data_IF_552662155513
#
_entry.id   IF_552662155513
#
_cell.length_a   1.000
_cell.length_b   1.000
_cell.length_c   1.000
_cell.angle_alpha   90.00
_cell.angle_beta   90.00
_cell.angle_gamma   90.00
#
_symmetry.space_group_name_H-M   'P 1'
#
loop_
_entity.id
_entity.type
_entity.pdbx_description
1 polymer ?
#
# COMPACT_ATOMS: atom_id res chain seq x y z
N UNK A 1 24.98 25.85 -10.16
CA UNK A 1 24.51 25.55 -10.45
C UNK A 1 24.38 24.54 -9.61
N UNK A 2 24.23 24.39 -9.34
CA UNK A 2 23.93 23.58 -8.75
C UNK A 2 24.08 22.00 -9.06
N UNK A 3 23.87 21.86 -9.64
CA UNK A 3 23.65 20.90 -10.09
C UNK A 3 24.14 19.98 -9.52
N UNK A 4 24.54 19.73 -8.65
CA UNK A 4 24.60 18.55 -8.40
C UNK A 4 23.87 17.73 -7.42
N UNK A 5 22.77 18.41 -7.28
CA UNK A 5 21.59 17.41 -7.00
C UNK A 5 21.52 16.24 -7.27
N UNK A 6 20.93 15.45 -7.05
CA UNK A 6 20.07 14.40 -6.70
C UNK A 6 19.45 13.92 -7.88
N UNK A 7 19.51 13.66 -9.01
CA UNK A 7 18.51 13.79 -9.91
C UNK A 7 17.14 12.47 -9.14
N UNK A 8 16.01 13.28 -9.31
CA UNK A 8 14.80 12.34 -9.04
C UNK A 8 14.40 11.94 -10.19
N UNK A 9 13.73 10.82 -9.95
CA UNK A 9 12.88 10.11 -11.06
C UNK A 9 11.94 11.32 -12.02
N UNK A 10 11.09 10.63 -13.29
CA UNK A 10 10.65 11.77 -13.89
C UNK A 10 9.22 11.62 -12.83
N UNK A 11 8.95 10.30 -12.15
CA UNK A 11 7.60 10.34 -11.57
C UNK A 11 8.00 11.29 -10.35
N UNK A 12 8.90 11.32 -9.58
CA UNK A 12 8.91 12.24 -8.25
C UNK A 12 9.03 13.81 -8.42
N UNK A 13 9.95 13.99 -9.94
CA UNK A 13 9.67 15.74 -10.10
C UNK A 13 8.20 16.07 -10.75
N UNK A 14 7.20 14.92 -10.99
CA UNK A 14 6.10 15.59 -11.70
C UNK A 14 5.26 15.28 -10.37
N UNK A 15 5.02 14.73 -9.40
CA UNK A 15 4.54 15.11 -8.25
C UNK A 15 5.05 15.88 -6.83
N UNK A 16 5.88 15.11 -6.26
CA UNK A 16 6.69 15.80 -5.67
C UNK A 16 6.25 15.62 -4.03
N UNK A 17 5.38 14.78 -4.01
CA UNK A 17 4.55 14.73 -2.72
C UNK A 17 4.84 13.28 -2.35
N UNK A 18 5.15 13.62 -0.90
CA UNK A 18 5.13 12.44 0.47
C UNK A 18 3.88 11.41 0.13
N UNK A 19 4.31 10.43 0.51
CA UNK A 19 3.56 9.82 0.95
C UNK A 19 3.10 9.21 1.99
N UNK A 20 2.21 9.19 2.95
CA UNK A 20 1.65 9.04 4.04
C UNK A 20 1.65 7.77 5.14
N UNK A 21 2.15 7.47 5.68
CA UNK A 21 1.78 6.16 6.93
C UNK A 21 0.56 5.71 7.00
N UNK A 22 -0.27 4.97 6.84
CA UNK A 22 -1.30 4.75 7.32
C UNK A 22 -2.61 4.85 6.15
N UNK A 23 -2.02 5.31 5.35
CA UNK A 23 -3.29 5.77 4.27
C UNK A 23 -2.92 4.92 3.01
N UNK A 24 -4.11 5.01 2.32
CA UNK A 24 -4.38 3.94 1.02
C UNK A 24 -3.88 4.47 -0.24
N UNK A 25 -3.32 3.91 -1.20
CA UNK A 25 -2.49 4.22 -2.46
C UNK A 25 -3.25 3.13 -3.47
N UNK A 26 -3.43 3.79 -4.78
CA UNK A 26 -3.71 2.42 -5.85
C UNK A 26 -1.96 2.46 -6.57
N UNK A 27 -1.69 1.41 -6.50
CA UNK A 27 -0.05 0.74 -7.30
C UNK A 27 -0.32 0.34 -8.92
N UNK A 28 0.80 0.89 -9.42
CA UNK A 28 0.94 0.30 -10.70
C UNK A 28 1.35 -1.00 -11.06
N UNK A 29 -0.06 -1.61 -11.64
CA UNK A 29 0.32 -2.86 -11.81
C UNK A 29 -0.56 -3.56 -12.97
N UNK A 30 -0.44 -5.06 -13.46
CA UNK A 30 -1.55 -5.05 -14.35
C UNK A 30 -2.89 -5.37 -13.87
N UNK A 31 -2.91 -5.45 -12.50
CA UNK A 31 -4.84 -5.82 -12.35
C UNK A 31 -5.14 -4.82 -11.89
N UNK A 32 -5.12 -3.98 -12.59
CA UNK A 32 -5.37 -2.63 -12.24
C UNK A 32 -5.37 -1.70 -10.67
N UNK A 33 -4.55 -1.91 -10.59
CA UNK A 33 -4.00 -0.99 -9.01
C UNK A 33 -5.14 -1.39 -8.09
N UNK A 34 -5.13 -2.54 -7.49
CA UNK A 34 -5.68 -2.78 -6.05
C UNK A 34 -5.71 -1.70 -4.83
N UNK A 35 -6.03 -1.09 -4.03
CA UNK A 35 -5.98 -0.58 -3.28
C UNK A 35 -4.84 -1.14 -2.12
N UNK A 36 -4.00 -0.29 -1.25
CA UNK A 36 -3.16 -0.88 -1.28
C UNK A 36 -2.67 -0.03 0.24
N UNK A 37 -2.81 -0.44 1.27
CA UNK A 37 -2.28 0.83 2.77
C UNK A 37 -0.63 0.65 2.57
N UNK A 38 -0.35 1.73 3.08
CA UNK A 38 1.20 1.43 3.61
C UNK A 38 1.10 1.53 5.12
N UNK A 39 2.28 1.04 5.25
CA UNK A 39 2.71 0.41 6.37
C UNK A 39 3.82 1.17 7.38
N UNK A 40 4.94 1.27 6.12
CA UNK A 40 6.04 1.51 6.45
C UNK A 40 6.81 1.98 5.68
N UNK A 41 7.23 2.84 5.99
CA UNK A 41 8.52 3.72 4.69
C UNK A 41 9.97 3.87 4.60
N UNK A 42 10.76 3.92 4.26
CA UNK A 42 11.66 4.24 4.10
C UNK A 42 12.26 5.14 2.92
N UNK A 43 12.06 6.30 3.42
CA UNK A 43 12.43 7.27 2.19
C UNK A 43 13.82 7.65 1.31
N UNK A 44 14.82 7.25 2.16
CA UNK A 44 16.00 7.40 1.92
C UNK A 44 16.32 6.22 0.65
N UNK A 45 15.73 5.16 1.28
CA UNK A 45 15.84 4.05 -0.11
C UNK A 45 14.86 3.78 -0.85
N UNK A 46 14.15 4.53 -0.42
CA UNK A 46 13.05 4.80 -1.75
C UNK A 46 12.14 3.37 -1.47
N UNK A 47 11.97 2.82 -0.16
CA UNK A 47 11.22 1.62 -0.20
C UNK A 47 10.01 1.57 0.41
N UNK A 48 8.98 1.14 0.28
CA UNK A 48 7.89 1.01 1.12
C UNK A 48 6.66 0.07 1.18
N UNK A 49 6.65 -0.65 2.36
CA UNK A 49 5.76 -1.41 2.96
C UNK A 49 4.58 -1.59 2.58
N UNK A 50 3.73 -2.49 1.96
CA UNK A 50 2.06 -2.15 1.29
C UNK A 50 1.66 -3.49 2.13
N UNK A 51 0.15 -3.66 2.40
CA UNK A 51 -0.73 -4.57 2.26
C UNK A 51 -1.65 -3.81 1.19
N UNK A 52 -2.23 -5.37 0.11
CA UNK A 52 -2.78 -5.02 -0.86
C UNK A 52 -4.45 -5.54 -0.19
N UNK A 53 -5.35 -5.37 -0.78
CA UNK A 53 -6.77 -5.01 -0.69
C UNK A 53 -7.21 -5.58 -2.15
N UNK A 54 -8.63 -6.45 -2.08
CA UNK A 54 -9.30 -7.03 -3.06
C UNK A 54 -10.73 -7.47 -3.17
N UNK A 55 -11.05 -7.08 -4.14
CA UNK A 55 -12.81 -7.94 -3.85
C UNK A 55 -12.93 -8.64 -4.34
N UNK A 56 -11.99 -9.85 -4.90
CA UNK A 56 -11.92 -11.10 -5.32
C UNK A 56 -11.56 -12.14 -4.24
N UNK A 57 -12.19 -13.10 -3.94
CA UNK A 57 -11.62 -14.53 -3.35
C UNK A 57 -10.50 -14.91 -4.33
N UNK A 58 -9.58 -15.50 -3.29
CA UNK A 58 -8.38 -16.44 -3.89
C UNK A 58 -7.80 -16.90 -3.49
N UNK A 59 -6.27 -17.40 -3.74
CA UNK A 59 -5.45 -17.97 -2.93
C UNK A 59 -4.87 -17.30 -2.12
N UNK A 60 -4.24 -17.20 -1.04
CA UNK A 60 -3.24 -16.17 0.03
C UNK A 60 -4.34 -14.79 -0.16
N UNK A 61 -5.37 -15.07 -0.09
CA UNK A 61 -6.22 -14.05 0.45
C UNK A 61 -7.35 -14.11 1.79
N UNK A 62 -7.26 -13.55 3.01
CA UNK A 62 -8.46 -13.65 3.67
C UNK A 62 -9.63 -12.68 4.10
N UNK A 63 -10.44 -13.30 3.80
CA UNK A 63 -11.88 -12.34 3.58
C UNK A 63 -11.67 -11.61 5.63
N UNK A 64 -12.40 -10.08 4.92
CA UNK A 64 -12.74 -9.17 6.22
C UNK A 64 -13.95 -9.51 6.59
N UNK A 65 -14.32 -9.15 7.80
CA UNK A 65 -15.13 -8.75 8.22
C UNK A 65 -16.02 -7.68 8.08
N UNK A 66 -15.53 -6.81 7.56
CA UNK A 66 -15.75 -5.33 7.00
C UNK A 66 -15.47 -4.33 5.84
N UNK A 67 -16.20 -4.56 4.95
CA UNK A 67 -15.67 -3.68 3.31
C UNK A 67 -14.93 -2.45 4.26
N UNK A 68 -13.74 -2.48 2.99
CA UNK A 68 -12.89 -1.44 3.54
C UNK A 68 -13.33 -0.02 2.67
N UNK A 69 -13.95 0.17 1.92
CA UNK A 69 -14.61 1.22 1.10
C UNK A 69 -16.14 0.99 1.70
N UNK A 70 -16.57 2.10 2.31
CA UNK A 70 -18.08 2.28 2.97
C UNK A 70 -19.52 2.31 1.86
N UNK A 71 -18.66 2.89 0.85
CA UNK A 71 -19.58 3.04 -0.80
C UNK A 71 -20.12 1.79 -1.78
N UNK A 72 -19.02 0.68 -1.41
CA UNK A 72 -19.20 -0.68 -2.22
C UNK A 72 -19.70 -1.67 -1.28
N UNK A 73 -20.86 -2.29 -1.73
CA UNK A 73 -21.25 -3.25 -1.38
C UNK A 73 -20.46 -4.84 -1.93
N UNK A 74 -20.13 -5.73 -1.24
CA UNK A 74 -19.44 -7.33 -1.56
C UNK A 74 -18.80 -7.34 -0.39
N UNK A 75 -17.69 -7.91 -0.41
CA UNK A 75 -16.62 -8.18 0.12
C UNK A 75 -15.27 -7.57 -0.05
N UNK A 76 -14.77 -7.56 1.06
CA UNK A 76 -13.04 -6.97 1.11
C UNK A 76 -12.31 -8.94 1.49
N UNK A 77 -11.14 -8.52 0.80
CA UNK A 77 -10.06 -9.31 1.05
C UNK A 77 -9.04 -9.00 1.04
N UNK A 78 -8.01 -9.76 2.34
CA UNK A 78 -6.51 -8.52 2.05
C UNK A 78 -5.78 -9.55 1.18
N UNK A 79 -5.12 -9.20 0.84
CA UNK A 79 -3.64 -10.19 0.71
C UNK A 79 -2.61 -10.85 1.03
N UNK A 80 -2.40 -11.82 1.46
CA UNK A 80 -1.74 -12.07 2.60
C UNK A 80 -0.13 -11.90 2.38
N UNK A 81 0.00 -11.88 1.49
CA UNK A 81 1.75 -11.44 1.87
C UNK A 81 2.33 -10.00 1.02
N UNK A 82 2.62 -9.13 2.16
CA UNK A 82 2.95 -7.66 1.82
C UNK A 82 3.96 -7.80 0.69
N UNK A 83 4.21 -6.31 0.57
CA UNK A 83 5.61 -6.20 -0.88
C UNK A 83 5.89 -4.79 -0.71
N UNK A 84 7.00 -5.10 -1.07
CA UNK A 84 7.91 -3.74 -0.80
C UNK A 84 8.07 -3.17 -2.40
N UNK A 85 7.63 -2.22 -2.57
CA UNK A 85 7.68 -0.92 -3.65
C UNK A 85 8.03 0.58 -3.63
N UNK A 86 8.05 0.85 -4.58
CA UNK A 86 9.18 2.17 -4.85
C UNK A 86 8.17 3.18 -5.07
N UNK A 87 9.12 4.72 -4.56
CA UNK A 87 7.57 5.55 -5.10
C UNK A 87 7.18 5.42 -6.25
N UNK A 88 8.18 5.02 -7.38
CA UNK A 88 7.51 4.98 -8.88
C UNK A 88 6.82 3.91 -8.83
N UNK A 89 6.50 3.24 -7.97
CA UNK A 89 5.23 2.10 -8.19
C UNK A 89 4.00 2.42 -8.05
N UNK A 90 3.78 3.62 -7.52
CA UNK A 90 2.34 4.36 -6.82
C UNK A 90 2.15 4.89 -7.92
N UNK A 91 1.12 4.79 -8.45
CA UNK A 91 0.34 5.18 -9.14
C UNK A 91 -0.22 6.68 -9.53
N UNK A 92 0.05 7.22 -8.12
CA UNK A 92 -0.18 8.91 -8.06
C UNK A 92 -0.42 9.10 -6.52
N UNK A 93 0.40 10.16 -6.07
CA UNK A 93 0.70 9.78 -4.44
C UNK A 93 -0.83 10.79 -3.47
N UNK A 94 -1.71 10.77 -4.09
CA UNK A 94 -2.95 10.82 -3.27
C UNK A 94 -3.63 9.85 -2.69
N UNK A 95 -3.69 10.06 -1.14
CA UNK A 95 -4.36 8.71 -0.89
C UNK A 95 -6.03 8.68 -1.14
N UNK A 96 -6.42 7.59 -0.91
CA UNK A 96 -7.86 6.80 -1.21
C UNK A 96 -8.28 7.57 0.56
N UNK A 97 -8.76 8.55 0.69
CA UNK A 97 -9.26 8.83 1.95
C UNK A 97 -10.51 8.38 2.39
N UNK A 98 -11.34 7.62 1.55
CA UNK A 98 -12.55 7.11 1.37
C UNK A 98 -12.57 5.52 2.03
N UNK A 99 -11.37 5.02 2.24
CA UNK A 99 -10.87 3.89 2.20
C UNK A 99 -10.43 3.48 4.01
N UNK A 100 -10.89 2.70 4.77
CA UNK A 100 -10.21 2.25 5.60
C UNK A 100 -10.47 0.90 6.35
N UNK A 101 -9.77 0.70 7.29
CA UNK A 101 -9.56 -0.98 7.83
C UNK A 101 -10.51 -0.74 8.98
N UNK A 102 -11.43 -1.49 9.21
CA UNK A 102 -12.96 -1.85 10.03
C UNK A 102 -12.06 -2.22 11.77
N UNK A 103 -12.25 -1.46 12.75
CA UNK A 103 -11.46 -1.81 13.93
C UNK A 103 -11.42 -3.32 14.08
N UNK A 104 -12.31 -4.41 13.81
CA UNK A 104 -12.86 -5.51 13.66
C UNK A 104 -11.59 -6.36 13.10
N UNK A 105 -11.02 -5.62 11.91
CA UNK A 105 -10.03 -6.09 10.94
C UNK A 105 -9.06 -5.73 11.04
N UNK A 106 -8.57 -4.78 11.92
CA UNK A 106 -7.22 -4.38 12.51
C UNK A 106 -6.04 -5.17 12.69
N UNK A 107 -6.63 -6.41 13.96
CA UNK A 107 -5.70 -7.36 14.44
C UNK A 107 -5.14 -8.01 13.55
N UNK A 108 -6.34 -8.70 12.16
CA UNK A 108 -5.50 -9.69 11.32
C UNK A 108 -4.72 -9.06 10.50
N UNK A 109 -4.96 -7.47 9.73
CA UNK A 109 -4.03 -7.15 8.99
C UNK A 109 -2.65 -6.56 9.42
N UNK A 110 -2.83 -6.47 10.70
CA UNK A 110 -1.49 -6.37 11.70
C UNK A 110 -0.74 -7.47 11.44
N UNK A 111 -1.44 -8.84 11.85
CA UNK A 111 -0.79 -9.93 11.63
C UNK A 111 -0.20 -10.43 10.31
N UNK A 112 -0.66 -9.93 9.35
CA UNK A 112 -0.23 -9.92 8.33
C UNK A 112 0.82 -9.45 7.55
N UNK A 113 1.05 -7.97 8.70
CA UNK A 113 1.86 -6.72 7.82
C UNK A 113 3.34 -7.18 8.89
N UNK A 114 3.27 -7.96 10.34
CA UNK A 114 4.48 -8.45 10.58
C UNK A 114 5.03 -9.88 10.18
N UNK A 115 4.18 -10.25 8.86
CA UNK A 115 5.39 -11.56 8.46
C UNK A 115 6.29 -10.99 7.69
N UNK A 116 5.74 -9.21 7.03
CA UNK A 116 7.19 -8.81 6.09
C UNK A 116 8.24 -8.44 6.70
N UNK A 117 7.63 -7.57 8.27
CA UNK A 117 8.58 -7.22 9.26
C UNK A 117 9.73 -8.42 9.60
N UNK A 118 9.48 -9.80 9.75
CA UNK A 118 10.26 -10.74 10.43
C UNK A 118 11.05 -11.31 9.53
N UNK A 119 10.24 -11.38 8.05
CA UNK A 119 10.76 -11.71 6.77
C UNK A 119 12.27 -10.89 6.51
N UNK A 120 11.96 -9.29 6.82
CA UNK A 120 13.26 -8.35 6.20
C UNK A 120 14.21 -8.17 7.62
N UNK A 121 14.00 -9.30 8.51
CA UNK A 121 15.14 -9.37 9.35
C UNK A 121 16.44 -10.06 9.06
N UNK A 122 16.11 -11.20 7.79
CA UNK A 122 17.00 -11.73 7.69
C UNK A 122 18.16 -11.27 6.60
#
# INVERSE_FOLDING_TARGET
>A
MSRKRKRKSTYQRRYNKPLIKGKFYRIKDSSGGHPSKLFKKNTKKNRYWIIRFTSSPGRHRTKLKHQIDPQRSGDSFVINNPSIEKYEDFANPYPLNNLRVHKEDLKLVRKIQKKMRSTSRR
#
